data_IF_362782415488
#
_entry.id   IF_362782415488
#
_cell.length_a   1.000
_cell.length_b   1.000
_cell.length_c   1.000
_cell.angle_alpha   90.00
_cell.angle_beta   90.00
_cell.angle_gamma   90.00
#
_symmetry.space_group_name_H-M   'P 1'
#
loop_
_entity.id
_entity.type
_entity.pdbx_description
1 polymer ?
#
# COMPACT_ATOMS: atom_id res chain seq x y z
N UNK A 1 19.73 -31.52 9.84
CA UNK A 1 19.02 -30.49 10.21
C UNK A 1 19.04 -29.37 8.88
N UNK A 2 17.56 -28.83 8.32
CA UNK A 2 17.57 -28.48 6.95
C UNK A 2 16.80 -27.28 6.98
N UNK A 3 17.41 -26.22 7.42
CA UNK A 3 16.88 -24.54 8.45
C UNK A 3 16.13 -24.00 6.46
N UNK A 4 16.85 -24.68 5.78
CA UNK A 4 16.10 -23.73 4.48
C UNK A 4 14.22 -24.42 4.15
N UNK A 5 14.28 -25.60 5.14
CA UNK A 5 12.65 -25.99 5.19
C UNK A 5 11.99 -25.59 6.14
N UNK A 6 12.20 -25.35 7.19
CA UNK A 6 11.75 -24.25 8.31
C UNK A 6 10.57 -23.94 8.26
N UNK A 7 10.62 -22.69 7.70
CA UNK A 7 9.52 -21.67 7.26
C UNK A 7 8.40 -22.38 6.47
N UNK A 8 8.74 -23.38 5.91
CA UNK A 8 7.58 -24.21 5.24
C UNK A 8 7.11 -25.73 5.85
N UNK A 9 7.78 -25.93 6.77
CA UNK A 9 7.48 -27.10 8.08
C UNK A 9 6.58 -25.95 8.81
N UNK A 10 7.03 -25.07 9.63
CA UNK A 10 5.55 -24.72 10.21
C UNK A 10 4.98 -23.97 9.67
N UNK A 11 4.70 -23.64 7.95
CA UNK A 11 3.56 -23.21 7.60
C UNK A 11 2.79 -24.62 7.49
N UNK A 12 3.19 -25.62 6.72
CA UNK A 12 2.57 -26.77 6.62
C UNK A 12 1.75 -27.33 8.07
N UNK A 13 2.23 -27.17 9.29
CA UNK A 13 1.84 -27.45 10.31
C UNK A 13 1.25 -26.72 10.64
N UNK A 14 0.62 -25.20 10.60
CA UNK A 14 0.30 -24.43 11.06
C UNK A 14 -1.41 -24.19 10.76
N UNK A 15 -1.24 -24.81 9.06
CA UNK A 15 -1.74 -24.55 8.59
C UNK A 15 -2.82 -25.93 8.49
N UNK A 16 -2.46 -27.31 8.49
CA UNK A 16 -2.74 -28.41 8.95
C UNK A 16 -3.58 -28.68 10.46
N UNK A 17 -3.18 -27.45 11.41
CA UNK A 17 -3.61 -27.41 12.60
C UNK A 17 -4.97 -26.81 12.74
N UNK A 18 -4.63 -25.33 12.64
CA UNK A 18 -5.75 -24.11 12.23
C UNK A 18 -6.08 -23.80 11.19
N UNK A 19 -6.03 -24.07 10.04
CA UNK A 19 -6.38 -23.96 8.79
C UNK A 19 -5.56 -23.02 7.87
N UNK A 20 -6.37 -23.20 6.49
CA UNK A 20 -5.33 -22.56 5.55
C UNK A 20 -5.51 -20.71 6.07
N UNK A 21 -6.46 -20.57 6.66
CA UNK A 21 -6.68 -18.73 6.73
C UNK A 21 -5.73 -18.11 7.85
N UNK A 22 -4.63 -19.04 8.38
CA UNK A 22 -3.79 -18.40 9.56
C UNK A 22 -2.27 -18.56 8.84
N UNK A 23 -2.25 -19.10 7.16
CA UNK A 23 -1.05 -18.93 6.55
C UNK A 23 -1.11 -18.35 5.19
N UNK A 24 -2.37 -17.83 4.84
CA UNK A 24 -2.54 -17.76 3.74
C UNK A 24 -2.49 -15.60 4.11
N UNK A 25 -1.47 -15.16 3.45
CA UNK A 25 -1.44 -13.60 3.63
C UNK A 25 -2.74 -12.52 3.43
N UNK A 26 -4.23 -12.97 3.54
CA UNK A 26 -5.02 -12.09 2.85
C UNK A 26 -5.02 -10.32 3.71
N UNK A 27 -4.87 -9.72 3.08
CA UNK A 27 -5.69 -8.06 3.44
C UNK A 27 -6.51 -8.42 4.72
N UNK A 28 -6.07 -7.82 5.89
CA UNK A 28 -7.47 -7.69 6.26
C UNK A 28 -8.33 -6.58 5.93
N UNK A 29 -9.70 -7.09 5.74
CA UNK A 29 -10.76 -6.05 5.08
C UNK A 29 -11.12 -5.00 6.03
N UNK A 30 -11.03 -4.04 5.68
CA UNK A 30 -11.18 -2.61 6.54
C UNK A 30 -12.37 -2.68 6.80
N UNK A 31 -13.59 -2.91 6.49
CA UNK A 31 -14.93 -3.18 7.20
C UNK A 31 -14.97 -3.76 7.89
N UNK A 32 -14.14 -4.86 8.08
CA UNK A 32 -14.34 -5.72 9.04
C UNK A 32 -13.71 -5.32 10.43
N UNK A 33 -12.44 -4.94 10.17
CA UNK A 33 -11.98 -4.38 11.20
C UNK A 33 -13.25 -2.70 12.23
N UNK A 34 -13.27 -2.25 10.99
CA UNK A 34 -14.30 -1.00 11.50
C UNK A 34 -15.72 -1.72 11.90
N UNK A 35 -16.69 -2.52 11.80
CA UNK A 35 -17.16 -3.36 13.15
C UNK A 35 -16.36 -3.90 14.30
N UNK A 36 -15.56 -4.29 14.40
CA UNK A 36 -14.85 -4.49 15.62
C UNK A 36 -13.86 -3.84 16.40
N UNK A 37 -13.72 -2.22 15.87
CA UNK A 37 -13.27 -1.07 16.76
C UNK A 37 -14.72 -0.38 17.20
N UNK A 38 -14.11 0.42 17.92
CA UNK A 38 -15.09 0.77 18.95
C UNK A 38 -14.61 2.47 19.54
N UNK A 39 -15.58 3.12 20.10
CA UNK A 39 -14.65 4.54 20.73
C UNK A 39 -13.89 4.80 21.57
N UNK A 40 -13.64 3.02 22.42
CA UNK A 40 -12.46 2.94 23.26
C UNK A 40 -11.47 2.11 22.39
N UNK A 41 -11.43 2.12 21.15
CA UNK A 41 -10.80 0.51 20.28
C UNK A 41 -9.90 1.39 19.37
N UNK A 42 -9.37 2.72 19.06
CA UNK A 42 -8.79 3.24 17.65
C UNK A 42 -8.39 1.94 16.50
N UNK A 43 -8.26 2.50 15.96
CA UNK A 43 -7.59 1.59 14.51
C UNK A 43 -6.36 2.58 14.00
N UNK A 44 -5.56 2.05 14.20
CA UNK A 44 -3.98 2.10 13.58
C UNK A 44 -3.45 1.08 12.67
N UNK A 45 -3.29 2.04 11.81
CA UNK A 45 -1.97 1.54 10.47
C UNK A 45 -0.93 1.58 10.60
N UNK A 46 -0.09 0.48 10.32
CA UNK A 46 1.52 0.55 10.31
C UNK A 46 1.56 0.13 8.98
N UNK A 47 2.16 1.45 8.72
CA UNK A 47 2.44 1.99 7.65
C UNK A 47 3.56 0.93 6.80
N UNK A 48 3.93 0.52 5.33
CA UNK A 48 4.54 0.11 5.06
C UNK A 48 5.08 1.25 3.36
N UNK A 49 6.05 1.24 3.21
CA UNK A 49 6.50 2.36 2.16
C UNK A 49 5.74 1.75 0.71
N UNK A 50 4.78 3.06 0.36
CA UNK A 50 4.14 3.43 -0.93
C UNK A 50 2.38 2.65 -0.58
N UNK A 51 2.09 2.76 0.48
CA UNK A 51 1.12 2.55 0.98
C UNK A 51 -0.14 3.27 1.38
N UNK A 52 -0.68 3.71 1.06
CA UNK A 52 -1.55 5.04 1.59
C UNK A 52 -3.14 4.27 2.24
N UNK A 53 -3.07 4.41 3.47
CA UNK A 53 -4.10 3.89 4.33
C UNK A 53 -5.77 4.60 4.31
N UNK A 54 -5.71 6.06 3.90
CA UNK A 54 -6.14 7.16 3.71
C UNK A 54 -7.47 6.97 2.37
N UNK A 55 -6.79 6.52 1.64
CA UNK A 55 -7.65 6.32 0.60
C UNK A 55 -9.06 5.26 1.02
N UNK A 56 -8.37 4.04 1.42
CA UNK A 56 -9.04 2.78 1.99
C UNK A 56 -10.26 3.56 2.79
N UNK A 57 -9.81 4.40 4.15
CA UNK A 57 -10.76 4.77 5.21
C UNK A 57 -11.74 5.73 4.44
N UNK A 58 -11.56 6.46 3.17
CA UNK A 58 -12.72 7.55 2.87
C UNK A 58 -13.22 6.32 1.94
N UNK A 59 -12.67 5.57 1.40
CA UNK A 59 -13.73 4.91 0.54
C UNK A 59 -14.41 4.32 1.31
N UNK A 60 -14.11 3.90 2.48
CA UNK A 60 -15.16 3.27 3.36
C UNK A 60 -16.65 4.45 4.16
N UNK A 61 -15.24 5.00 4.25
CA UNK A 61 -16.27 6.52 5.24
C UNK A 61 -17.15 6.70 3.37
N UNK A 62 -16.93 6.86 2.46
CA UNK A 62 -18.15 7.10 1.13
C UNK A 62 -19.33 5.85 1.38
N UNK A 63 -19.25 4.82 1.56
CA UNK A 63 -20.48 3.86 1.60
C UNK A 63 -20.97 3.68 3.08
N UNK A 64 -20.29 4.44 4.19
CA UNK A 64 -20.88 4.76 5.67
C UNK A 64 -22.10 6.28 5.25
N UNK A 65 -21.61 7.04 4.59
CA UNK A 65 -22.19 8.09 4.66
C UNK A 65 -21.24 9.05 5.82
N UNK A 66 -20.17 8.99 5.88
CA UNK A 66 -19.13 9.87 6.65
C UNK A 66 -17.94 10.04 5.38
N UNK A 67 -18.35 11.66 5.35
CA UNK A 67 -17.22 12.05 4.33
C UNK A 67 -16.88 12.97 4.89
N UNK A 68 -15.58 14.00 4.05
CA UNK A 68 -14.65 15.07 4.55
C UNK A 68 -15.66 16.49 4.75
N UNK A 69 -16.58 15.97 3.11
CA UNK A 69 -17.82 17.04 2.73
C UNK A 69 -18.76 17.31 3.52
N UNK A 70 -19.23 16.14 4.29
CA UNK A 70 -20.28 16.52 5.19
C UNK A 70 -19.70 16.66 6.43
N UNK A 71 -18.31 17.17 6.73
CA UNK A 71 -18.19 17.06 7.88
C UNK A 71 -17.99 16.32 9.21
N UNK A 72 -18.16 14.92 8.49
CA UNK A 72 -18.40 13.75 9.37
C UNK A 72 -16.77 13.08 9.75
N UNK A 73 -15.80 13.65 8.41
CA UNK A 73 -14.55 13.25 8.77
C UNK A 73 -13.07 14.05 9.04
N UNK A 74 -13.16 14.30 10.11
CA UNK A 74 -11.66 15.23 10.40
C UNK A 74 -10.25 14.80 9.77
N UNK A 75 -9.45 14.90 9.21
CA UNK A 75 -8.07 14.56 8.48
C UNK A 75 -7.45 15.57 9.15
N UNK A 76 -6.25 14.95 9.67
CA UNK A 76 -5.37 15.86 10.40
C UNK A 76 -3.78 14.91 9.96
N UNK A 77 -2.88 16.07 9.45
CA UNK A 77 -1.36 15.64 8.96
C UNK A 77 -0.76 16.10 10.46
N UNK A 78 -0.39 15.33 11.48
CA UNK A 78 0.68 15.79 12.37
C UNK A 78 1.87 16.17 11.63
N UNK A 79 2.13 17.48 11.73
CA UNK A 79 3.02 18.47 11.77
C UNK A 79 3.42 19.54 12.91
N UNK A 80 4.27 20.61 12.98
CA UNK A 80 4.54 21.41 14.13
C UNK A 80 3.34 22.06 14.40
N UNK A 81 2.94 22.42 14.91
CA UNK A 81 1.75 23.18 15.42
C UNK A 81 0.04 23.04 15.09
N UNK A 82 0.21 21.29 14.67
CA UNK A 82 -1.22 21.09 14.70
C UNK A 82 -2.05 20.10 15.66
N UNK A 83 -1.04 20.32 17.03
CA UNK A 83 -1.73 19.30 18.49
C UNK A 83 -2.34 19.94 18.29
N UNK A 84 -2.48 21.26 18.39
CA UNK A 84 -4.37 21.77 18.89
C UNK A 84 -5.25 21.80 17.78
N UNK A 85 -4.85 21.52 16.60
CA UNK A 85 -6.36 21.31 15.55
C UNK A 85 -6.57 19.53 15.41
N UNK A 86 -5.71 18.77 16.13
CA UNK A 86 -6.24 17.38 16.13
C UNK A 86 -7.35 17.36 17.64
N UNK A 87 -6.47 18.14 18.71
CA UNK A 87 -6.97 18.21 20.02
C UNK A 87 -8.52 18.38 19.80
N UNK A 88 -8.95 19.47 19.30
CA UNK A 88 -10.20 20.33 18.60
C UNK A 88 -10.75 19.26 17.85
N UNK A 89 -10.50 18.57 16.71
CA UNK A 89 -11.15 17.58 15.88
C UNK A 89 -11.25 16.55 16.54
N UNK A 90 -10.89 15.72 18.02
CA UNK A 90 -10.90 14.47 18.69
C UNK A 90 -12.76 14.95 19.36
N UNK A 91 -12.07 16.25 20.05
CA UNK A 91 -13.52 16.69 21.06
C UNK A 91 -14.95 17.05 20.55
N UNK A 92 -14.23 17.46 19.23
CA UNK A 92 -16.15 17.47 18.38
C UNK A 92 -16.31 16.18 17.64
N UNK A 93 -15.24 15.20 17.34
CA UNK A 93 -15.75 13.84 16.85
C UNK A 93 -16.49 13.48 18.08
N UNK A 94 -15.72 13.42 19.37
CA UNK A 94 -16.21 12.71 20.12
C UNK A 94 -17.52 12.75 21.02
N UNK A 95 -17.88 14.25 20.90
CA UNK A 95 -19.12 14.90 20.61
C UNK A 95 -20.86 14.78 19.60
N UNK A 96 -20.02 14.75 18.06
CA UNK A 96 -20.98 14.68 17.27
C UNK A 96 -21.06 13.25 16.91
N UNK A 97 -19.99 12.40 17.16
CA UNK A 97 -19.82 11.30 16.43
C UNK A 97 -19.41 10.50 14.95
N UNK A 98 -18.02 11.89 14.95
CA UNK A 98 -17.38 12.06 13.46
C UNK A 98 -16.10 11.06 13.81
N UNK A 99 -15.71 10.83 12.65
CA UNK A 99 -14.02 10.06 12.36
C UNK A 99 -13.08 11.08 12.35
N UNK A 100 -11.85 10.70 12.97
CA UNK A 100 -10.37 11.48 13.29
C UNK A 100 -9.74 11.02 12.92
N UNK A 101 -8.86 11.23 11.50
CA UNK A 101 -7.89 10.46 11.04
C UNK A 101 -6.45 11.45 11.16
N UNK A 102 -5.95 10.88 11.67
CA UNK A 102 -4.41 11.18 12.54
C UNK A 102 -3.39 10.32 11.68
N UNK A 103 -2.92 11.54 11.18
CA UNK A 103 -1.81 10.72 9.94
C UNK A 103 -0.61 11.40 10.31
N UNK A 104 0.91 10.80 10.32
CA UNK A 104 2.12 10.79 10.29
C UNK A 104 2.24 12.08 8.75
N UNK A 105 2.73 12.81 9.34
CA UNK A 105 3.09 14.05 7.88
C UNK A 105 4.37 13.31 7.46
N UNK A 106 4.97 13.21 6.35
CA UNK A 106 6.06 13.14 6.05
C UNK A 106 7.36 14.62 6.86
N UNK A 107 7.03 15.53 7.85
CA UNK A 107 7.86 15.94 8.30
C UNK A 107 8.20 15.61 9.52
N UNK A 108 8.20 14.65 10.37
CA UNK A 108 8.68 14.31 11.56
C UNK A 108 10.24 13.89 11.22
N UNK A 109 10.75 14.54 10.71
CA UNK A 109 12.18 14.86 11.03
C UNK A 109 12.25 16.01 12.40
N UNK A 110 11.10 16.53 13.21
CA UNK A 110 11.18 16.81 14.49
C UNK A 110 10.88 16.36 15.24
N UNK A 111 10.85 14.57 15.32
CA UNK A 111 10.68 13.76 15.98
C UNK A 111 10.24 14.23 17.38
N UNK A 112 10.99 14.73 18.03
CA UNK A 112 11.00 15.78 19.69
C UNK A 112 9.94 16.32 19.66
N UNK A 113 8.94 16.74 18.86
CA UNK A 113 8.19 18.24 19.24
C UNK A 113 6.73 17.19 19.80
N UNK A 114 6.78 16.49 18.64
CA UNK A 114 5.37 15.34 18.67
C UNK A 114 4.80 14.26 19.41
N UNK A 115 6.35 13.51 20.05
CA UNK A 115 6.96 12.82 21.39
C UNK A 115 5.60 13.38 22.76
N UNK A 116 5.95 14.43 22.77
CA UNK A 116 5.75 15.23 24.19
C UNK A 116 3.86 14.90 24.16
N UNK A 117 3.67 15.21 22.95
CA UNK A 117 2.35 15.46 22.34
C UNK A 117 1.39 13.90 22.30
N UNK A 118 1.88 13.11 22.48
CA UNK A 118 1.61 11.52 22.16
C UNK A 118 1.07 11.10 23.16
N UNK A 119 1.94 11.71 24.58
CA UNK A 119 1.16 11.54 26.00
C UNK A 119 0.17 12.16 26.40
N UNK A 120 -0.06 12.95 26.11
CA UNK A 120 -1.41 13.91 25.44
C UNK A 120 -2.37 13.12 24.77
N UNK A 121 -2.29 12.71 23.57
CA UNK A 121 -3.05 12.15 22.85
C UNK A 121 -3.70 10.90 23.59
N UNK A 122 -2.94 10.18 24.44
CA UNK A 122 -2.93 9.13 24.65
C UNK A 122 -3.68 9.02 25.70
N UNK A 123 -4.01 10.24 26.87
CA UNK A 123 -5.03 10.74 27.70
C UNK A 123 -6.10 11.42 27.00
N UNK A 124 -6.16 11.76 25.71
CA UNK A 124 -7.35 11.88 25.03
C UNK A 124 -8.46 11.02 24.93
N UNK A 125 -7.56 10.24 24.00
CA UNK A 125 -8.54 8.94 23.81
C UNK A 125 -9.06 7.78 24.52
N UNK A 126 -8.66 7.56 25.60
CA UNK A 126 -8.53 7.46 26.86
C UNK A 126 -9.94 7.82 27.26
N UNK A 127 -9.84 8.98 28.28
CA UNK A 127 -11.55 9.86 28.32
C UNK A 127 -12.19 9.78 27.22
N UNK A 128 -11.73 9.97 25.54
CA UNK A 128 -13.23 9.87 24.83
C UNK A 128 -13.68 8.48 24.95
N UNK A 129 -12.90 7.28 25.20
CA UNK A 129 -13.34 6.16 25.27
C UNK A 129 -15.25 5.58 26.11
N UNK A 130 -14.77 6.60 26.95
CA UNK A 130 -16.07 6.45 27.96
C UNK A 130 -17.26 7.26 27.61
N UNK A 131 -17.28 8.51 27.14
CA UNK A 131 -18.48 9.59 27.34
C UNK A 131 -18.58 9.81 25.78
N UNK A 132 -17.96 9.14 24.51
CA UNK A 132 -17.92 9.50 23.80
C UNK A 132 -18.98 8.92 22.48
N UNK A 133 -19.71 9.76 21.73
CA UNK A 133 -20.53 9.27 20.69
C UNK A 133 -20.41 7.82 20.16
N UNK A 134 -21.13 6.73 20.24
CA UNK A 134 -21.49 5.46 19.70
C UNK A 134 -19.99 4.99 18.29
N UNK A 135 -20.73 6.61 17.23
CA UNK A 135 -19.87 5.99 15.96
C UNK A 135 -18.59 7.10 15.92
N UNK A 136 -17.83 7.44 17.54
CA UNK A 136 -17.11 8.12 17.32
C UNK A 136 -15.52 7.22 17.02
N UNK A 137 -14.55 7.49 15.97
CA UNK A 137 -13.89 6.93 15.95
C UNK A 137 -12.55 7.52 15.46
N UNK A 138 -11.44 6.83 15.69
CA UNK A 138 -10.25 7.45 15.46
C UNK A 138 -9.12 6.52 15.29
N UNK A 139 -8.18 7.15 13.58
CA UNK A 139 -7.99 6.30 12.67
C UNK A 139 -6.24 6.95 12.69
N UNK A 140 -5.41 6.10 13.17
CA UNK A 140 -4.16 6.95 13.12
C UNK A 140 -3.06 5.84 12.06
N UNK A 141 -1.93 6.39 12.31
CA UNK A 141 -1.35 5.67 11.04
C UNK A 141 0.60 6.27 11.01
N UNK A 142 0.91 5.58 11.20
CA UNK A 142 2.78 6.42 11.26
C UNK A 142 3.43 4.68 10.43
N UNK A 143 4.75 4.91 10.44
CA UNK A 143 5.53 4.38 10.09
C UNK A 143 6.33 3.44 11.12
N UNK A 144 6.89 2.23 10.81
CA UNK A 144 7.79 1.90 12.11
C UNK A 144 8.60 2.31 11.91
N UNK A 145 9.14 2.44 13.91
CA UNK A 145 10.62 2.75 14.42
C UNK A 145 11.53 2.04 13.48
N UNK A 146 12.87 2.62 13.19
CA UNK A 146 13.65 1.81 12.80
C UNK A 146 14.68 1.24 13.79
N UNK A 147 14.42 1.19 15.11
CA UNK A 147 15.13 0.76 16.25
C UNK A 147 14.09 0.62 17.66
N UNK A 148 13.80 -0.28 18.01
CA UNK A 148 13.08 -0.25 19.89
C UNK A 148 13.46 1.12 20.26
N UNK A 149 14.76 1.72 20.56
CA UNK A 149 15.33 2.97 21.02
C UNK A 149 14.43 4.25 20.58
N UNK A 150 14.35 4.18 19.47
CA UNK A 150 13.61 5.48 18.21
C UNK A 150 11.99 5.16 18.30
N UNK A 151 11.48 4.21 18.87
CA UNK A 151 10.25 3.82 19.39
C UNK A 151 9.45 5.32 20.51
N UNK A 152 8.40 5.88 19.79
CA UNK A 152 8.09 7.07 20.62
C UNK A 152 6.81 6.70 20.93
N UNK A 153 5.58 5.81 20.12
CA UNK A 153 4.28 5.79 20.66
C UNK A 153 4.08 5.20 21.88
N UNK A 154 3.07 5.77 22.88
CA UNK A 154 2.91 5.34 23.48
C UNK A 154 2.43 3.49 23.79
N UNK A 155 2.49 2.82 24.99
CA UNK A 155 2.38 1.60 24.73
C UNK A 155 0.78 1.53 24.90
N UNK A 156 0.17 2.34 26.02
CA UNK A 156 -1.53 2.07 26.08
C UNK A 156 -2.32 2.58 24.97
N UNK A 157 -1.73 3.41 23.90
CA UNK A 157 -2.32 3.68 22.71
C UNK A 157 -2.10 2.51 21.88
N UNK A 158 -0.85 1.42 21.91
CA UNK A 158 -0.94 0.32 21.26
C UNK A 158 -1.86 -0.58 21.60
N UNK A 159 -1.78 -0.85 23.05
CA UNK A 159 -2.29 -2.00 23.92
C UNK A 159 -3.88 -2.01 23.23
N UNK A 160 -4.64 -0.88 23.25
CA UNK A 160 -6.11 -0.77 22.68
C UNK A 160 -6.67 -0.43 21.55
N UNK A 161 -5.24 0.19 20.35
CA UNK A 161 -5.73 0.01 18.95
C UNK A 161 -5.96 -1.59 18.46
N UNK A 162 -6.96 -1.76 17.52
CA UNK A 162 -6.75 -2.82 16.24
C UNK A 162 -5.23 -2.32 15.56
N UNK A 163 -4.61 -3.22 15.12
CA UNK A 163 -3.33 -2.65 14.56
C UNK A 163 -3.59 -3.63 13.00
N UNK A 164 -3.18 -3.21 12.09
CA UNK A 164 -3.33 -3.11 10.97
C UNK A 164 -2.40 -2.72 10.14
N UNK A 165 -1.86 -3.86 9.39
CA UNK A 165 -0.29 -4.04 8.59
C UNK A 165 -1.03 -3.88 7.39
N UNK A 166 -0.87 -3.43 6.24
CA UNK A 166 -1.55 -3.49 4.93
C UNK A 166 -0.13 -3.48 3.87
N UNK A 167 1.10 -4.96 4.45
CA UNK A 167 2.12 -4.99 3.81
C UNK A 167 1.79 -5.38 2.06
N UNK A 168 2.93 -5.13 1.65
CA UNK A 168 2.81 -5.72 0.09
C UNK A 168 2.59 -7.02 -0.17
N UNK A 169 1.41 -7.57 -0.52
CA UNK A 169 1.35 -8.92 -0.89
C UNK A 169 2.55 -9.88 -1.73
N UNK A 170 2.76 -10.45 -0.78
CA UNK A 170 4.29 -11.79 -0.64
C UNK A 170 3.82 -12.71 -1.57
N UNK A 171 5.32 -12.44 -2.41
CA UNK A 171 4.57 -13.85 -4.07
C UNK A 171 4.17 -13.58 -5.19
N UNK A 172 4.90 -13.94 -6.20
CA UNK A 172 4.04 -13.36 -7.78
C UNK A 172 3.01 -13.35 -8.16
N UNK A 173 2.09 -14.30 -7.22
CA UNK A 173 0.63 -14.66 -7.94
C UNK A 173 -0.03 -13.40 -7.26
N UNK A 174 0.43 -13.08 -6.15
CA UNK A 174 -0.60 -11.86 -5.13
C UNK A 174 0.09 -10.34 -5.55
N UNK A 175 1.45 -10.28 -6.11
CA UNK A 175 1.73 -9.34 -7.26
C UNK A 175 1.37 -9.01 -8.18
N UNK A 176 0.88 -9.97 -9.38
CA UNK A 176 0.04 -10.23 -10.56
C UNK A 176 -1.16 -9.74 -10.48
N UNK A 177 -2.00 -10.29 -9.57
CA UNK A 177 -3.45 -9.83 -9.02
C UNK A 177 -3.33 -8.26 -8.80
N UNK A 178 -2.60 -7.86 -8.09
CA UNK A 178 -2.41 -6.94 -7.44
C UNK A 178 -2.00 -5.62 -8.85
N UNK A 179 -1.18 -5.89 -9.46
CA UNK A 179 -1.06 -5.63 -11.17
C UNK A 179 -2.06 -5.35 -11.56
N UNK A 180 -2.99 -6.40 -11.88
CA UNK A 180 -3.90 -6.75 -12.76
C UNK A 180 -5.42 -5.78 -12.15
N UNK A 181 -5.09 -5.58 -10.73
CA UNK A 181 -6.81 -5.07 -10.04
C UNK A 181 -6.53 -3.40 -10.60
N UNK A 182 -5.68 -2.82 -10.35
CA UNK A 182 -5.45 -1.42 -11.04
C UNK A 182 -5.80 -1.32 -12.17
N UNK A 183 -6.42 -2.09 -12.98
CA UNK A 183 -7.03 -1.73 -14.63
C UNK A 183 -8.80 -2.08 -14.06
N UNK A 184 -9.66 -1.66 -14.74
CA UNK A 184 -10.69 -2.24 -15.41
C UNK A 184 -11.28 -2.64 -16.37
N UNK A 185 -12.01 -3.37 -16.57
CA UNK A 185 -12.92 -3.97 -17.77
C UNK A 185 -13.00 -2.65 -18.67
N UNK A 186 -12.97 -1.75 -18.69
CA UNK A 186 -13.14 -0.63 -19.76
C UNK A 186 -11.68 -0.49 -20.28
N UNK A 187 -11.15 -0.78 -19.33
CA UNK A 187 -9.54 -0.60 -19.96
C UNK A 187 -9.07 -1.74 -20.69
N UNK A 188 -9.19 -2.57 -20.12
CA UNK A 188 -9.39 -4.28 -21.32
C UNK A 188 -9.68 -4.22 -22.69
N UNK A 189 -10.77 -3.14 -22.95
CA UNK A 189 -11.77 -3.31 -24.28
C UNK A 189 -11.58 -1.95 -24.94
N UNK A 190 -10.50 -1.28 -24.35
CA UNK A 190 -10.12 0.26 -24.87
C UNK A 190 -9.89 0.30 -26.33
N UNK A 191 -8.56 -0.86 -26.31
CA UNK A 191 -7.76 -1.28 -27.69
C UNK A 191 -8.58 -1.49 -28.69
N UNK A 192 -8.91 -0.86 -29.85
CA UNK A 192 -9.08 -1.68 -31.18
C UNK A 192 -8.62 -3.24 -31.10
N UNK A 193 -7.27 -3.00 -30.90
CA UNK A 193 -6.46 -4.56 -31.17
C UNK A 193 -6.19 -5.15 -29.51
N UNK A 194 -7.46 -5.71 -29.36
CA UNK A 194 -7.91 -6.40 -28.12
C UNK A 194 -7.22 -7.84 -28.00
N UNK A 195 -6.98 -8.05 -28.79
CA UNK A 195 -5.53 -9.91 -28.28
C UNK A 195 -4.75 -8.93 -28.02
N UNK A 196 -3.85 -8.75 -28.59
CA UNK A 196 -2.02 -7.74 -28.79
C UNK A 196 -2.26 -6.83 -27.60
N UNK A 197 -3.14 -5.85 -27.05
CA UNK A 197 -3.25 -5.16 -26.13
C UNK A 197 -3.35 -6.08 -24.81
N UNK A 198 -4.28 -7.07 -24.62
CA UNK A 198 -4.81 -7.82 -23.49
C UNK A 198 -3.46 -8.71 -23.24
N UNK A 199 -2.40 -9.32 -23.99
CA UNK A 199 -1.48 -10.09 -24.18
C UNK A 199 -0.19 -9.21 -23.77
N UNK A 200 0.11 -7.98 -24.26
CA UNK A 200 1.01 -7.19 -23.88
C UNK A 200 0.83 -6.60 -22.35
N UNK A 201 -0.40 -6.26 -21.62
CA UNK A 201 -0.87 -5.50 -20.83
C UNK A 201 -0.59 -6.87 -19.72
N UNK A 202 -0.87 -7.89 -20.08
CA UNK A 202 -0.92 -9.28 -18.80
C UNK A 202 0.96 -9.47 -18.81
N UNK A 203 1.64 -9.05 -20.07
CA UNK A 203 2.72 -9.73 -19.68
C UNK A 203 3.70 -8.28 -18.94
N UNK A 204 3.19 -6.95 -19.35
CA UNK A 204 3.53 -6.19 -18.62
C UNK A 204 3.45 -6.21 -16.79
N UNK A 205 2.03 -6.30 -16.72
CA UNK A 205 2.15 -6.31 -15.47
C UNK A 205 2.60 -8.01 -14.44
N UNK A 206 2.87 -9.23 -15.41
CA UNK A 206 4.09 -9.96 -14.77
C UNK A 206 5.34 -9.58 -14.79
N UNK A 207 5.71 -8.34 -15.55
CA UNK A 207 7.08 -7.74 -15.52
C UNK A 207 7.37 -7.34 -14.38
N UNK A 208 6.31 -6.12 -13.89
CA UNK A 208 5.92 -5.12 -13.24
C UNK A 208 6.04 -6.27 -11.43
N UNK A 209 5.03 -7.58 -11.56
CA UNK A 209 5.45 -7.97 -10.90
C UNK A 209 6.80 -8.86 -9.69
N UNK A 210 7.51 -9.14 -11.23
CA UNK A 210 9.07 -9.74 -11.08
C UNK A 210 9.82 -8.58 -10.15
N UNK A 211 9.62 -7.45 -11.16
CA UNK A 211 10.49 -6.71 -10.52
C UNK A 211 10.45 -6.27 -9.61
N UNK A 212 9.12 -5.97 -9.09
CA UNK A 212 8.93 -5.45 -7.22
C UNK A 212 9.10 -6.75 -6.20
N UNK A 213 8.94 -8.11 -6.82
CA UNK A 213 9.71 -9.44 -6.01
C UNK A 213 10.75 -9.59 -5.97
N UNK A 214 11.79 -9.12 -7.15
CA UNK A 214 13.38 -9.07 -6.80
C UNK A 214 13.49 -8.23 -5.87
N UNK A 215 13.36 -7.17 -5.51
CA UNK A 215 13.45 -6.20 -4.32
C UNK A 215 13.86 -7.37 -3.24
N UNK A 216 13.23 -7.90 -2.99
CA UNK A 216 13.51 -9.20 -1.69
C UNK A 216 14.73 -9.90 -1.58
N UNK A 217 15.64 -9.96 -3.20
CA UNK A 217 16.54 -10.78 -2.78
C UNK A 217 17.97 -10.05 -2.44
N UNK A 218 17.47 -8.48 -2.09
CA UNK A 218 18.44 -7.22 -2.07
C UNK A 218 19.49 -7.24 -3.07
N UNK A 219 20.95 -7.52 -3.16
CA UNK A 219 21.48 -7.31 -4.11
C UNK A 219 21.82 -8.15 -5.13
N UNK A 220 21.24 -9.35 -5.16
CA UNK A 220 21.23 -10.50 -5.70
C UNK A 220 19.80 -10.28 -7.05
N UNK A 221 18.77 -9.91 -6.49
CA UNK A 221 17.62 -8.75 -7.03
C UNK A 221 17.78 -7.60 -7.68
N UNK A 222 18.65 -6.72 -7.07
CA UNK A 222 19.00 -5.72 -7.73
C UNK A 222 20.09 -4.95 -6.91
N UNK A 223 21.52 -4.31 -7.56
CA UNK A 223 22.54 -4.30 -6.88
C UNK A 223 21.99 -2.52 -6.48
N UNK A 224 20.71 -1.90 -6.61
CA UNK A 224 20.70 -0.89 -5.69
C UNK A 224 18.90 -1.25 -5.44
N UNK A 225 18.64 -0.50 -4.40
CA UNK A 225 17.18 -0.11 -4.14
C UNK A 225 16.52 0.80 -5.12
N UNK A 226 15.57 0.78 -6.19
CA UNK A 226 15.30 1.54 -7.08
C UNK A 226 13.71 1.30 -6.80
N UNK A 227 12.76 2.75 -6.93
CA UNK A 227 11.81 3.25 -6.74
C UNK A 227 10.13 2.89 -7.90
N UNK A 228 10.37 1.81 -8.58
CA UNK A 228 9.44 1.43 -9.10
C UNK A 228 8.08 1.62 -8.47
N UNK A 229 7.18 2.14 -9.23
CA UNK A 229 5.63 1.99 -8.47
C UNK A 229 4.63 1.71 -9.33
N UNK A 230 3.22 1.40 -9.20
CA UNK A 230 1.56 1.55 -10.01
C UNK A 230 1.86 2.40 -11.25
N UNK A 231 2.52 3.56 -10.74
CA UNK A 231 2.56 5.00 -11.58
C UNK A 231 3.13 4.39 -13.04
N UNK A 232 4.24 3.77 -12.79
CA UNK A 232 5.10 3.18 -14.14
C UNK A 232 4.47 2.27 -14.71
N UNK A 233 3.57 1.09 -14.25
CA UNK A 233 2.68 0.23 -14.96
C UNK A 233 1.68 0.97 -16.03
N UNK A 234 0.82 1.86 -15.06
CA UNK A 234 -0.13 2.47 -15.42
C UNK A 234 0.43 3.78 -16.76
N UNK A 235 1.14 4.24 -16.56
CA UNK A 235 1.94 5.40 -17.79
C UNK A 235 1.76 3.95 -18.48
N UNK A 236 2.50 2.78 -18.61
CA UNK A 236 3.48 1.81 -19.65
C UNK A 236 2.40 1.33 -20.40
N UNK A 237 0.87 1.44 -19.71
CA UNK A 237 -0.20 0.94 -20.52
C UNK A 237 -0.60 1.87 -21.11
N UNK A 238 -0.62 3.18 -20.83
CA UNK A 238 -1.12 4.13 -21.70
C UNK A 238 -0.82 4.57 -22.59
N UNK A 239 1.02 4.85 -22.76
CA UNK A 239 1.49 4.19 -23.70
C UNK A 239 1.63 3.19 -24.98
N UNK A 240 0.98 1.81 -24.23
CA UNK A 240 1.00 0.74 -25.21
C UNK A 240 -0.27 1.17 -25.92
N UNK A 241 -1.40 1.71 -25.38
CA UNK A 241 -2.11 1.56 -26.15
C UNK A 241 -2.52 3.14 -27.03
N UNK A 242 -1.68 3.78 -26.99
CA UNK A 242 -1.33 4.81 -27.83
C UNK A 242 -0.78 4.41 -29.14
N UNK A 243 0.44 3.67 -28.35
CA UNK A 243 1.27 2.92 -29.66
C UNK A 243 0.43 1.58 -30.43
N UNK A 244 -0.22 1.10 -30.11
CA UNK A 244 -0.91 -0.12 -30.39
C UNK A 244 -2.10 0.64 -31.40
N UNK A 245 -2.63 1.80 -31.47
CA UNK A 245 -3.55 2.52 -31.82
C UNK A 245 -2.89 3.10 -32.98
N UNK A 246 -1.76 3.88 -32.75
CA UNK A 246 -1.12 4.66 -34.01
C UNK A 246 -0.43 3.80 -34.89
N UNK A 247 -0.35 2.41 -34.90
CA UNK A 247 0.71 1.76 -35.53
C UNK A 247 -0.57 0.82 -36.30
N UNK A 248 -0.17 0.04 -37.04
CA UNK A 248 -1.17 -1.23 -38.34
C UNK A 248 -0.49 -2.40 -37.40
N UNK A 249 0.86 -2.12 -37.33
CA UNK A 249 1.37 -3.75 -36.40
C UNK A 249 1.97 -3.22 -35.13
N UNK A 250 2.02 -4.43 -34.25
CA UNK A 250 2.74 -4.27 -32.78
C UNK A 250 4.43 -3.38 -33.13
N UNK A 251 5.20 -2.84 -32.47
CA UNK A 251 6.32 -2.33 -32.95
C UNK A 251 6.74 -2.46 -31.57
N UNK A 252 7.23 -3.76 -31.70
CA UNK A 252 7.79 -4.37 -30.80
C UNK A 252 9.55 -3.58 -29.99
N UNK A 253 10.14 -3.38 -30.72
CA UNK A 253 11.55 -2.92 -30.44
C UNK A 253 11.14 -1.75 -29.49
N UNK A 254 10.36 -0.76 -30.06
CA UNK A 254 9.90 0.60 -29.75
C UNK A 254 8.87 0.51 -28.55
N UNK A 255 8.29 -0.64 -28.12
CA UNK A 255 7.44 -0.98 -26.79
C UNK A 255 8.87 -1.31 -25.88
N UNK A 256 9.29 -2.37 -26.17
CA UNK A 256 10.55 -2.69 -25.49
C UNK A 256 11.61 -1.92 -24.98
N UNK A 257 12.16 -0.47 -25.93
CA UNK A 257 12.65 0.23 -25.69
C UNK A 257 12.43 1.65 -24.77
N UNK A 258 11.03 1.92 -24.98
CA UNK A 258 10.56 2.69 -24.45
C UNK A 258 9.88 2.09 -22.78
N UNK A 259 9.48 0.92 -22.71
CA UNK A 259 9.14 0.53 -21.27
C UNK A 259 10.63 0.09 -20.42
N UNK A 260 11.42 -0.79 -20.79
CA UNK A 260 12.90 -0.71 -20.71
C UNK A 260 13.98 0.55 -20.00
N UNK A 261 13.97 1.31 -21.43
CA UNK A 261 14.63 2.51 -20.95
C UNK A 261 14.29 3.54 -20.15
N UNK A 262 13.08 4.15 -20.98
CA UNK A 262 12.33 4.92 -20.62
C UNK A 262 11.37 5.22 -19.07
N UNK A 263 10.52 4.48 -19.09
CA UNK A 263 9.84 3.81 -17.80
C UNK A 263 10.42 3.30 -16.30
N UNK A 264 10.49 1.96 -16.91
CA UNK A 264 11.33 1.11 -15.58
C UNK A 264 12.62 1.99 -15.81
N UNK A 265 13.52 1.64 -16.92
CA UNK A 265 14.86 2.55 -16.80
C UNK A 265 15.07 3.58 -16.61
N UNK A 266 14.27 4.32 -16.32
CA UNK A 266 14.48 5.78 -15.95
C UNK A 266 15.16 5.65 -14.32
N UNK A 267 14.42 4.73 -13.56
CA UNK A 267 14.85 4.51 -12.37
C UNK A 267 16.52 4.10 -11.90
N UNK A 268 16.88 3.49 -13.27
CA UNK A 268 17.89 2.45 -12.54
C UNK A 268 19.36 3.01 -13.22
N UNK A 269 19.67 3.35 -12.12
CA UNK A 269 21.39 3.94 -12.45
C UNK A 269 22.53 2.89 -12.85
N UNK A 270 22.15 1.78 -12.48
CA UNK A 270 23.12 0.60 -12.64
C UNK A 270 23.22 0.00 -13.82
N UNK A 271 24.46 0.12 -14.99
CA UNK A 271 24.23 -0.55 -16.05
C UNK A 271 23.96 -1.98 -16.19
N UNK A 272 24.53 -2.67 -14.72
CA UNK A 272 24.24 -3.97 -14.97
C UNK A 272 22.29 -4.41 -14.32
N UNK A 273 21.69 -3.84 -13.83
CA UNK A 273 20.90 -3.31 -13.71
C UNK A 273 19.55 -4.00 -14.81
N UNK A 274 19.85 -2.14 -15.32
CA UNK A 274 19.95 -1.87 -16.79
C UNK A 274 19.73 -2.96 -17.62
N UNK A 275 20.80 -3.47 -17.89
CA UNK A 275 20.66 -4.65 -18.92
C UNK A 275 19.66 -5.79 -18.24
N UNK A 276 20.02 -6.33 -16.87
CA UNK A 276 18.60 -6.84 -16.23
C UNK A 276 17.28 -6.59 -16.72
N UNK A 277 16.76 -5.75 -16.56
CA UNK A 277 15.70 -5.23 -16.77
C UNK A 277 15.30 -5.24 -18.52
N UNK A 278 15.82 -4.80 -19.71
CA UNK A 278 15.94 -4.83 -20.95
C UNK A 278 15.50 -6.36 -20.96
N UNK A 279 16.52 -7.36 -20.51
CA UNK A 279 16.96 -8.80 -20.90
C UNK A 279 15.08 -9.17 -20.79
N UNK A 280 14.97 -8.99 -19.27
CA UNK A 280 13.28 -9.48 -18.86
C UNK A 280 12.36 -9.10 -19.77
N UNK A 281 12.28 -7.38 -20.41
CA UNK A 281 11.60 -7.16 -20.98
C UNK A 281 11.55 -7.99 -22.88
N UNK A 282 12.75 -8.12 -23.35
CA UNK A 282 13.04 -9.02 -24.44
C UNK A 282 12.39 -9.79 -24.21
N UNK A 283 12.65 -10.84 -23.01
CA UNK A 283 11.82 -12.38 -22.34
C UNK A 283 10.37 -12.09 -22.35
N UNK A 284 9.78 -11.30 -21.98
CA UNK A 284 8.59 -11.22 -21.87
C UNK A 284 7.93 -10.80 -23.22
N UNK A 285 8.52 -9.64 -23.53
CA UNK A 285 7.06 -8.85 -24.74
C UNK A 285 8.21 -9.44 -25.78
N UNK A 286 7.55 -10.34 -26.39
CA UNK A 286 8.11 -11.18 -27.57
C UNK A 286 7.09 -11.81 -29.02
N UNK A 287 7.17 -11.65 -30.18
CA UNK A 287 6.18 -11.78 -31.18
C UNK A 287 5.51 -13.67 -30.61
N UNK A 288 6.24 -13.87 -30.33
CA UNK A 288 5.93 -15.70 -29.62
C UNK A 288 4.75 -15.62 -28.31
N UNK A 289 4.61 -14.39 -28.35
CA UNK A 289 3.85 -14.52 -26.81
C UNK A 289 2.01 -14.39 -27.18
N UNK A 290 1.94 -13.80 -28.79
CA UNK A 290 0.86 -13.53 -29.78
C UNK A 290 0.53 -15.34 -30.25
#
# INVERSE_FOLDING_TARGET
MRPDRMTYAIRNFVEEKMGSRFVEGRSVDLSKAYKESSPSTPLFFILSPGVDPLKDVEALGRTLNFTIDNGRIHNVSLGQGQEAVAEQALEVAAAEGHWVILQEGFLLQNIHLVARWLGTLEKTVEQHSLDSHSDYRVFMSAEPAASPEAHIIPQGLLEDAIKITNEPPTGMYANVHKALDLFTQDTLEMCSKEIEFKCILFALCYFHAVVAERRKFGAQGWNRPYPFNNGDLTISINVLYNYLEANPKVPWDDLRYLFGEIMYGGHITDDWDRRLCRTYLSEYICEEML
#
